data_IF_659729148781
#
_entry.id   IF_659729148781
#
_cell.length_a   1.000
_cell.length_b   1.000
_cell.length_c   1.000
_cell.angle_alpha   90.00
_cell.angle_beta   90.00
_cell.angle_gamma   90.00
#
_symmetry.space_group_name_H-M   'P 1'
#
loop_
_entity.id
_entity.type
_entity.pdbx_description
1 polymer ?
#
# COMPACT_ATOMS: atom_id res chain seq x y z
N UNK A 1 -11.87 0.20 -3.83
CA UNK A 1 -12.33 -0.04 -2.14
C UNK A 1 -11.10 -0.48 -1.79
N UNK A 2 -10.38 0.04 -0.71
CA UNK A 2 -9.33 -0.78 0.40
C UNK A 2 -9.79 -1.70 1.39
N UNK A 3 -9.54 -3.18 0.97
CA UNK A 3 -9.64 -3.84 2.18
C UNK A 3 -8.16 -3.34 3.60
N UNK A 4 -8.92 -3.08 4.68
CA UNK A 4 -7.76 -2.82 5.80
C UNK A 4 -7.72 -3.85 6.49
N UNK A 5 -6.62 -4.14 6.56
CA UNK A 5 -6.35 -5.33 7.70
C UNK A 5 -7.08 -4.63 9.29
N UNK A 6 -7.89 -5.15 9.82
CA UNK A 6 -7.97 -4.19 10.81
C UNK A 6 -7.34 -5.53 12.40
N UNK A 7 -6.71 -4.87 13.06
CA UNK A 7 -5.84 -5.30 14.11
C UNK A 7 -4.33 -4.86 14.16
N UNK A 8 -3.63 -4.39 15.29
CA UNK A 8 -2.13 -4.67 15.65
C UNK A 8 -1.59 -5.71 15.81
N UNK A 9 -1.62 -6.83 15.25
CA UNK A 9 -1.18 -7.82 14.80
C UNK A 9 -0.41 -7.68 13.51
N UNK A 10 1.16 -9.06 13.93
CA UNK A 10 1.62 -9.16 12.53
C UNK A 10 1.17 -9.63 11.34
N UNK A 11 0.35 -9.41 10.06
CA UNK A 11 -0.43 -9.81 8.76
C UNK A 11 0.22 -11.35 8.67
N UNK A 12 -0.95 -12.30 9.28
CA UNK A 12 -0.60 -13.88 8.67
C UNK A 12 -0.25 -13.80 7.01
N UNK A 13 0.70 -14.71 6.37
CA UNK A 13 1.04 -14.66 5.07
C UNK A 13 0.11 -14.99 4.40
N UNK A 14 -0.90 -15.75 4.94
CA UNK A 14 -2.18 -16.09 4.13
C UNK A 14 -3.20 -15.03 3.62
N UNK A 15 -2.69 -14.10 4.62
CA UNK A 15 -3.62 -13.00 4.63
C UNK A 15 -3.80 -12.38 2.80
N UNK A 16 -2.44 -12.59 2.37
CA UNK A 16 -2.47 -12.02 0.96
C UNK A 16 -3.17 -12.76 0.21
N UNK A 17 -3.03 -13.97 -0.31
CA UNK A 17 -3.86 -14.51 -0.71
C UNK A 17 -5.22 -14.66 -0.16
N UNK A 18 -5.95 -14.75 0.71
CA UNK A 18 -6.92 -13.97 1.16
C UNK A 18 -7.88 -12.92 0.38
N UNK A 19 -6.72 -12.19 0.71
CA UNK A 19 -6.79 -10.76 -0.25
C UNK A 19 -7.21 -10.39 -1.52
N UNK A 20 -6.22 -11.26 -2.55
CA UNK A 20 -6.76 -11.79 -3.64
C UNK A 20 -7.93 -12.25 -4.18
N UNK A 21 -7.88 -13.37 -3.47
CA UNK A 21 -8.94 -13.99 -3.85
C UNK A 21 -10.25 -12.92 -3.48
N UNK A 22 -10.38 -12.53 -2.64
CA UNK A 22 -12.16 -11.34 -2.75
C UNK A 22 -11.73 -10.55 -3.69
N UNK A 23 -10.82 -9.74 -4.16
CA UNK A 23 -10.96 -8.85 -5.23
C UNK A 23 -11.07 -9.98 -6.51
N UNK A 24 -10.39 -10.65 -6.90
CA UNK A 24 -10.95 -11.58 -7.99
C UNK A 24 -12.82 -11.90 -7.60
N UNK A 25 -13.68 -12.01 -6.22
CA UNK A 25 -14.77 -12.18 -6.73
C UNK A 25 -15.31 -10.45 -6.53
N UNK A 26 -14.67 -9.97 -6.23
CA UNK A 26 -14.97 -7.60 -6.74
C UNK A 26 -14.83 -7.53 -7.95
N UNK A 27 -14.32 -8.12 -8.80
CA UNK A 27 -14.14 -8.12 -9.87
C UNK A 27 -15.19 -7.70 -10.68
N UNK A 28 -16.63 -7.90 -10.77
CA UNK A 28 -17.61 -7.77 -11.41
C UNK A 28 -17.88 -6.41 -10.73
N UNK A 29 -17.54 -6.04 -9.79
CA UNK A 29 -17.94 -4.66 -9.35
C UNK A 29 -16.97 -3.62 -10.03
N UNK A 30 -15.95 -3.72 -10.90
CA UNK A 30 -15.39 -2.86 -11.53
C UNK A 30 -13.77 -2.68 -10.46
N UNK A 31 -13.95 -3.70 -9.94
CA UNK A 31 -12.35 -3.78 -9.73
C UNK A 31 -11.01 -4.50 -10.43
N UNK A 32 -10.43 -3.62 -10.47
CA UNK A 32 -9.09 -3.83 -11.19
C UNK A 32 -7.30 -4.23 -11.34
N UNK A 33 -7.49 -3.40 -9.90
CA UNK A 33 -6.00 -3.54 -9.35
C UNK A 33 -6.00 -3.76 -8.08
N UNK A 34 -4.99 -4.77 -7.66
CA UNK A 34 -4.56 -4.65 -5.91
C UNK A 34 -3.87 -4.43 -6.12
N UNK A 35 -3.48 -3.49 -4.98
CA UNK A 35 -1.95 -2.93 -4.02
C UNK A 35 -1.83 -3.18 -2.59
N UNK A 36 -0.67 -4.15 -2.43
CA UNK A 36 -0.16 -4.62 -1.67
C UNK A 36 1.20 -3.96 -1.19
N UNK A 37 0.96 -3.03 -0.33
CA UNK A 37 1.74 -2.58 0.60
C UNK A 37 2.61 -2.57 2.01
N UNK A 38 2.60 -3.93 2.25
CA UNK A 38 3.15 -5.14 3.09
C UNK A 38 3.93 -6.52 2.38
N UNK A 39 5.25 -6.55 3.04
CA UNK A 39 6.10 -7.62 2.36
C UNK A 39 6.73 -8.12 3.75
N UNK A 40 6.49 -9.39 3.20
CA UNK A 40 7.03 -10.61 4.42
C UNK A 40 7.69 -11.75 3.79
N UNK A 41 8.98 -11.89 4.24
CA UNK A 41 9.29 -13.52 3.86
C UNK A 41 9.32 -14.78 4.41
N UNK A 42 8.67 -14.87 5.78
CA UNK A 42 8.43 -15.75 6.80
C UNK A 42 7.11 -16.82 5.95
N UNK A 43 7.38 -16.91 5.48
CA UNK A 43 6.72 -17.91 4.39
C UNK A 43 6.68 -19.44 4.66
N UNK A 44 5.87 -20.22 4.86
CA UNK A 44 6.44 -21.81 4.11
C UNK A 44 6.65 -21.55 2.81
N UNK A 45 6.92 -22.99 2.31
CA UNK A 45 7.41 -23.32 0.37
C UNK A 45 5.41 -23.70 0.21
N UNK A 46 4.71 -24.21 0.79
CA UNK A 46 3.30 -24.32 0.66
C UNK A 46 2.45 -22.69 0.68
N UNK A 47 2.49 -22.27 1.53
CA UNK A 47 2.12 -20.80 1.14
C UNK A 47 2.50 -19.94 0.37
N UNK A 48 3.80 -20.03 -0.09
CA UNK A 48 4.55 -19.38 -0.98
C UNK A 48 3.50 -20.04 -2.68
N UNK A 49 3.78 -21.11 -2.53
CA UNK A 49 2.98 -21.85 -3.92
C UNK A 49 1.21 -21.39 -3.84
N UNK A 50 0.65 -21.80 -2.53
CA UNK A 50 -0.75 -21.32 -2.48
C UNK A 50 -1.27 -19.84 -3.31
N UNK A 51 0.11 -18.87 -2.58
CA UNK A 51 0.24 -17.56 -2.73
C UNK A 51 0.35 -17.00 -4.56
N UNK A 52 1.14 -17.72 -5.06
CA UNK A 52 1.60 -17.66 -6.57
C UNK A 52 0.45 -18.02 -6.95
N UNK A 53 -0.10 -18.82 -6.92
CA UNK A 53 -1.18 -19.75 -7.78
C UNK A 53 -2.30 -18.65 -7.72
N UNK A 54 -2.76 -17.94 -6.53
CA UNK A 54 -3.68 -16.88 -6.34
C UNK A 54 -3.65 -15.66 -7.30
N UNK A 55 -1.78 -15.51 -7.32
CA UNK A 55 -1.72 -14.53 -8.14
C UNK A 55 -1.60 -14.39 -9.79
N UNK A 56 -1.68 -15.73 -10.12
CA UNK A 56 -1.58 -16.19 -11.46
C UNK A 56 -3.43 -15.87 -12.01
N UNK A 57 -4.07 -16.71 -11.33
CA UNK A 57 -5.66 -16.22 -11.35
C UNK A 57 -5.79 -15.26 -11.45
N UNK A 58 -5.65 -14.41 -10.27
CA UNK A 58 -6.36 -13.36 -10.90
C UNK A 58 -5.69 -12.59 -11.88
N UNK A 59 -4.60 -12.82 -12.29
CA UNK A 59 -3.71 -12.42 -13.89
C UNK A 59 -4.68 -12.56 -14.91
N UNK A 60 -4.84 -13.82 -14.54
CA UNK A 60 -6.21 -14.42 -15.79
C UNK A 60 -6.99 -13.94 -16.14
N UNK A 61 -7.61 -13.62 -14.74
CA UNK A 61 -8.45 -12.33 -14.38
C UNK A 61 -8.29 -11.23 -14.58
N UNK A 62 -7.68 -10.78 -15.12
CA UNK A 62 -7.09 -9.12 -15.86
C UNK A 62 -7.13 -8.57 -14.67
N UNK A 63 -6.82 -8.68 -13.23
CA UNK A 63 -6.30 -7.86 -12.03
C UNK A 63 -4.90 -7.52 -12.06
N UNK A 64 -4.59 -6.38 -12.37
CA UNK A 64 -3.35 -6.14 -12.15
C UNK A 64 -2.34 -5.76 -10.70
N UNK A 65 -1.72 -6.52 -10.49
CA UNK A 65 -1.36 -6.83 -8.93
C UNK A 65 0.07 -5.65 -8.63
N UNK A 66 -0.13 -5.09 -7.85
CA UNK A 66 1.03 -4.29 -7.89
C UNK A 66 1.51 -4.34 -6.23
N UNK A 67 3.19 -4.41 -5.80
CA UNK A 67 3.46 -4.63 -4.37
C UNK A 67 4.60 -3.60 -4.03
N UNK A 68 4.67 -3.16 -2.89
CA UNK A 68 6.05 -2.85 -2.37
C UNK A 68 6.94 -3.60 -2.42
N UNK A 69 8.08 -3.62 -3.16
CA UNK A 69 9.47 -4.47 -3.28
C UNK A 69 10.07 -4.77 -1.67
N UNK A 70 9.85 -3.71 -0.37
CA UNK A 70 10.21 -4.23 0.74
C UNK A 70 11.07 -3.49 1.79
N UNK A 71 11.22 -3.48 2.96
CA UNK A 71 11.87 -1.87 3.47
C UNK A 71 13.01 -2.44 4.17
N UNK A 72 13.90 -3.49 3.86
CA UNK A 72 14.87 -4.24 4.54
C UNK A 72 16.02 -3.36 4.25
N UNK A 73 16.24 -3.07 2.96
CA UNK A 73 17.00 -2.95 2.43
C UNK A 73 18.13 -4.14 1.20
N UNK A 74 17.27 -4.84 1.73
CA UNK A 74 18.07 -6.37 1.44
C UNK A 74 16.96 -6.88 -0.02
N UNK A 75 17.15 -8.47 -0.42
CA UNK A 75 16.40 -9.06 -1.44
C UNK A 75 14.86 -8.31 -1.49
N UNK A 76 14.12 -8.41 -2.23
CA UNK A 76 12.71 -8.43 -2.93
C UNK A 76 11.88 -9.42 -2.04
N UNK A 77 10.76 -8.94 -1.44
CA UNK A 77 10.33 -9.82 -0.54
C UNK A 77 8.97 -10.26 -0.84
N UNK A 78 8.37 -11.37 -0.60
CA UNK A 78 7.00 -11.70 -1.13
C UNK A 78 5.97 -10.42 -0.64
N UNK A 79 5.25 -10.32 -1.48
CA UNK A 79 4.30 -10.85 -2.88
C UNK A 79 5.17 -10.27 -3.49
N UNK A 80 5.88 -9.38 -4.06
CA UNK A 80 6.81 -8.94 -4.96
C UNK A 80 7.59 -9.22 -5.54
N UNK A 81 8.08 -10.26 -4.65
CA UNK A 81 9.43 -11.45 -5.66
C UNK A 81 8.43 -12.26 -6.35
N UNK A 82 7.51 -12.56 -6.56
CA UNK A 82 6.59 -12.99 -7.65
C UNK A 82 6.46 -12.65 -9.17
N UNK A 83 7.37 -13.11 -10.21
CA UNK A 83 7.33 -12.53 -11.23
C UNK A 83 5.98 -11.88 -11.81
N UNK A 84 4.81 -12.30 -11.50
CA UNK A 84 3.81 -12.04 -12.18
C UNK A 84 2.84 -10.35 -10.92
N UNK A 85 3.99 -10.17 -10.18
CA UNK A 85 3.44 -9.02 -9.35
C UNK A 85 4.40 -7.82 -9.94
N UNK A 86 3.87 -6.62 -10.22
CA UNK A 86 4.75 -5.42 -10.12
C UNK A 86 5.29 -5.32 -9.35
N UNK A 87 6.31 -4.74 -9.29
CA UNK A 87 7.26 -4.72 -7.99
C UNK A 87 7.39 -3.51 -7.91
N UNK A 88 7.65 -2.84 -6.84
CA UNK A 88 7.84 -1.35 -6.82
C UNK A 88 8.85 -0.68 -5.36
N UNK A 89 10.15 -0.56 -6.13
CA UNK A 89 11.36 -0.02 -5.22
C UNK A 89 11.13 1.84 -4.96
N UNK A 90 11.65 2.05 -3.91
CA UNK A 90 11.38 3.43 -3.12
C UNK A 90 12.87 4.39 -3.91
N UNK A 91 12.58 5.47 -4.13
CA UNK A 91 13.56 6.26 -4.58
C UNK A 91 13.78 7.42 -3.82
N UNK A 92 14.38 8.46 -3.68
CA UNK A 92 14.51 9.70 -3.38
C UNK A 92 14.24 10.84 -4.85
N UNK A 93 14.47 11.96 -3.79
CA UNK A 93 14.40 13.60 -4.75
C UNK A 93 15.58 13.49 -5.77
N UNK A 94 16.76 12.58 -5.52
CA UNK A 94 18.54 12.66 -6.21
C UNK A 94 17.71 11.50 -7.37
N UNK A 95 16.51 10.74 -7.55
CA UNK A 95 16.24 9.65 -7.87
C UNK A 95 17.27 8.22 -7.62
N UNK A 96 17.99 8.71 -5.93
CA UNK A 96 19.15 7.25 -5.82
C UNK A 96 17.92 6.59 -4.85
N UNK A 97 18.08 4.97 -4.63
CA UNK A 97 17.05 4.35 -4.24
C UNK A 97 17.53 4.55 -2.74
N UNK A 98 16.13 4.79 -2.05
CA UNK A 98 15.82 4.81 -0.20
C UNK A 98 17.12 3.61 -0.10
N UNK A 99 17.63 4.33 1.38
CA UNK A 99 18.44 3.40 2.18
C UNK A 99 17.51 1.85 2.46
N UNK A 100 16.93 1.84 2.82
CA UNK A 100 15.61 0.78 2.84
C UNK A 100 15.32 0.05 2.29
N UNK A 101 15.36 0.60 0.77
CA UNK A 101 14.19 -0.23 -0.46
C UNK A 101 14.99 -1.35 -0.76
N UNK A 102 14.52 -2.10 -0.62
CA UNK A 102 14.62 -4.09 -1.13
C UNK A 102 15.31 -3.49 -2.27
N UNK A 103 16.13 -4.11 -3.15
CA UNK A 103 16.71 -4.55 -3.91
C UNK A 103 16.83 -6.01 -5.14
N UNK A 104 16.91 -6.25 -5.86
CA UNK A 104 17.04 -7.24 -6.64
C UNK A 104 16.48 -6.97 -8.25
N UNK A 105 16.67 -8.08 -9.10
CA UNK A 105 16.45 -8.12 -10.88
C UNK A 105 14.43 -8.06 -10.47
N UNK A 106 13.90 -8.56 -10.01
CA UNK A 106 12.59 -8.51 -9.24
C UNK A 106 12.00 -7.57 -9.36
N UNK A 107 12.28 -6.29 -9.21
CA UNK A 107 12.23 -4.66 -8.92
C UNK A 107 11.99 -4.33 -10.40
N UNK A 108 10.03 -4.16 -11.18
CA UNK A 108 10.39 -3.39 -12.17
C UNK A 108 10.46 -2.01 -12.34
N UNK A 109 9.65 -1.19 -11.71
CA UNK A 109 9.90 0.30 -11.25
C UNK A 109 10.49 0.16 -10.16
N UNK A 110 10.70 1.59 -10.25
CA UNK A 110 11.05 3.10 -8.93
C UNK A 110 9.72 3.71 -8.84
N UNK A 111 9.76 4.47 -7.79
CA UNK A 111 8.51 5.73 -7.32
C UNK A 111 9.16 6.16 -5.78
N UNK A 112 8.83 7.72 -6.11
CA UNK A 112 9.11 8.25 -5.11
C UNK A 112 8.50 7.56 -3.80
N UNK A 113 9.70 7.61 -2.36
CA UNK A 113 9.43 6.65 -1.27
C UNK A 113 9.91 7.40 -0.22
N UNK A 114 11.29 7.77 0.23
CA UNK A 114 11.95 8.73 0.78
C UNK A 114 11.67 10.21 1.06
N UNK A 115 11.33 10.98 1.87
CA UNK A 115 10.80 12.62 1.86
C UNK A 115 9.99 12.54 1.48
N UNK A 116 8.54 11.61 0.91
CA UNK A 116 7.19 11.70 0.85
C UNK A 116 6.80 12.43 2.33
N UNK A 117 5.32 13.33 1.40
CA UNK A 117 4.45 13.46 2.89
C UNK A 117 3.59 12.59 2.82
N UNK A 118 2.66 12.24 3.84
CA UNK A 118 1.54 11.30 4.07
C UNK A 118 0.85 11.83 4.68
N UNK A 119 -0.36 11.10 4.55
CA UNK A 119 -1.86 11.35 5.08
C UNK A 119 -1.55 11.03 6.98
N UNK A 120 -1.45 11.82 7.59
CA UNK A 120 -1.59 11.38 8.57
C UNK A 120 -2.84 11.02 9.36
N UNK A 121 -3.17 9.74 9.70
CA UNK A 121 -4.77 9.52 10.04
C UNK A 121 -5.31 9.76 11.04
N UNK A 122 -3.81 10.35 12.61
CA UNK A 122 -4.65 10.85 13.65
C UNK A 122 -4.91 12.46 12.99
N UNK A 123 -3.72 12.94 12.48
CA UNK A 123 -4.53 14.58 12.21
C UNK A 123 -4.93 14.85 11.45
N UNK A 124 -5.89 14.17 10.14
CA UNK A 124 -6.18 14.64 9.06
C UNK A 124 -5.36 15.67 7.83
N UNK A 125 -4.77 15.65 8.32
CA UNK A 125 -3.59 16.68 7.39
C UNK A 125 -2.00 15.91 7.01
N UNK A 126 -1.55 16.29 6.14
CA UNK A 126 -0.39 15.88 5.40
C UNK A 126 0.94 15.41 6.59
N UNK A 127 1.46 14.83 6.32
CA UNK A 127 2.74 14.59 7.55
C UNK A 127 3.82 15.07 6.88
N UNK A 128 4.85 16.37 7.07
CA UNK A 128 5.91 16.51 6.30
C UNK A 128 7.10 15.50 6.69
N UNK A 129 7.65 15.21 6.00
CA UNK A 129 8.98 13.95 6.05
C UNK A 129 9.69 14.34 7.26
N UNK A 130 10.40 13.66 7.84
CA UNK A 130 11.45 13.77 9.00
C UNK A 130 12.58 14.74 9.18
N UNK A 131 12.83 14.92 8.22
CA UNK A 131 13.61 15.98 8.08
C UNK A 131 13.21 17.00 6.28
N UNK A 132 12.44 18.14 6.48
CA UNK A 132 12.25 19.17 5.81
C UNK A 132 13.21 19.75 5.30
N UNK A 133 13.76 19.74 3.80
CA UNK A 133 14.74 20.52 3.50
C UNK A 133 14.16 22.49 3.48
N UNK A 134 14.70 23.55 3.51
CA UNK A 134 13.62 24.44 3.28
C UNK A 134 13.68 25.40 2.37
N UNK A 135 11.78 25.18 1.66
CA UNK A 135 11.86 26.09 0.73
C UNK A 135 11.11 26.80 0.73
N UNK A 136 11.58 28.03 -0.28
CA UNK A 136 11.07 29.25 -0.47
C UNK A 136 9.38 29.58 -0.41
N UNK A 137 8.59 30.07 0.32
CA UNK A 137 7.24 30.09 0.13
C UNK A 137 6.69 30.51 -1.43
N UNK A 138 6.25 29.74 -1.95
CA UNK A 138 5.17 30.28 -3.19
C UNK A 138 4.10 30.27 -2.36
N UNK A 139 3.57 31.64 -2.51
CA UNK A 139 1.94 32.10 -2.08
C UNK A 139 0.72 31.25 -2.50
N UNK A 140 0.50 29.79 -2.67
CA UNK A 140 -0.67 29.00 -2.49
C UNK A 140 -1.55 28.74 -1.46
N UNK A 141 -2.50 29.40 -0.81
CA UNK A 141 -2.96 29.48 0.29
C UNK A 141 -3.58 27.80 0.20
N UNK A 142 -3.04 27.03 0.94
CA UNK A 142 -3.47 25.80 1.54
C UNK A 142 -4.68 26.02 2.67
N UNK A 143 -6.17 25.46 2.14
CA UNK A 143 -6.79 25.78 3.58
C UNK A 143 -6.64 25.04 4.90
N UNK A 144 -6.92 25.98 6.08
CA UNK A 144 -6.22 25.56 7.11
C UNK A 144 -6.59 24.83 7.95
N UNK A 145 -6.22 23.72 8.33
CA UNK A 145 -6.77 22.24 9.09
C UNK A 145 -7.27 22.96 10.64
N UNK A 146 -8.41 22.89 10.98
CA UNK A 146 -8.14 23.03 12.44
C UNK A 146 -8.79 21.94 13.18
N UNK A 147 -8.98 21.68 14.72
CA UNK A 147 -9.55 20.75 15.26
C UNK A 147 -10.57 20.34 15.26
N UNK A 148 -11.43 19.56 14.96
CA UNK A 148 -12.59 18.87 15.36
C UNK A 148 -13.96 19.69 15.42
N UNK A 149 -14.62 19.00 13.86
CA UNK A 149 -16.63 19.14 14.10
C UNK A 149 -17.12 17.56 14.06
N UNK A 150 -17.04 17.56 15.81
CA UNK A 150 -17.66 16.15 15.98
C UNK A 150 -19.16 16.38 15.48
N UNK A 151 -19.11 15.31 14.44
CA UNK A 151 -20.81 14.92 14.20
C UNK A 151 -21.66 14.20 14.87
N UNK A 152 -22.15 15.05 15.82
CA UNK A 152 -23.73 14.04 15.98
C UNK A 152 -24.33 14.06 15.10
N UNK A 153 -24.51 12.56 15.28
CA UNK A 153 -25.92 11.96 14.50
C UNK A 153 -27.10 12.27 15.19
N UNK A 154 -28.13 13.28 15.09
CA UNK A 154 -29.27 12.53 15.26
C UNK A 154 -30.29 11.66 14.27
N UNK A 155 -30.60 11.29 15.58
CA UNK A 155 -31.69 9.86 14.72
C UNK A 155 -32.97 10.80 13.73
N UNK A 156 -33.05 10.49 12.62
CA UNK A 156 -34.73 11.16 12.28
C UNK A 156 -35.66 10.61 12.74
N UNK A 157 -36.85 11.29 13.41
CA UNK A 157 -37.84 11.06 14.15
C UNK A 157 -39.14 10.42 12.73
N UNK A 158 -39.52 9.12 12.81
CA UNK A 158 -40.69 8.44 12.07
C UNK A 158 -42.02 9.11 12.80
N UNK A 159 -42.64 9.49 11.92
CA UNK A 159 -44.28 8.95 12.23
C UNK A 159 -44.88 9.37 10.68
N UNK A 160 -45.64 8.27 10.72
CA UNK A 160 -47.10 7.78 10.83
C UNK A 160 -48.42 8.48 9.61
#
# INVERSE_FOLDING_TARGET
>A
MSVRASGGGELDFDAYTRGIERCSELRRSGVSTILLEVANNGASPQQIARLRDSVVDARDESLSIVAAAGNTGGPVSYPAAIPEVLAVGAVGGSRAACDFSARGAEVDISAPGCGVSVADSAAGCSAPPARAVPRRPLQHRSPRCGPTARTSIRPRPSSS
#
